data_IF_627908017623
#
_entry.id   IF_627908017623
#
_cell.length_a   1.000
_cell.length_b   1.000
_cell.length_c   1.000
_cell.angle_alpha   90.00
_cell.angle_beta   90.00
_cell.angle_gamma   90.00
#
_symmetry.space_group_name_H-M   'P 1'
#
loop_
_entity.id
_entity.type
_entity.pdbx_description
1 polymer ?
#
# COMPACT_ATOMS: atom_id res chain seq x y z
N UNK A 1 -6.08 72.59 22.49
CA UNK A 1 -5.03 72.61 21.55
C UNK A 1 -3.81 72.34 22.32
N UNK A 2 -2.98 71.53 21.46
CA UNK A 2 -1.50 71.27 21.85
C UNK A 2 -1.48 70.26 23.24
N UNK A 3 -0.45 68.87 22.38
CA UNK A 3 -0.29 67.90 23.03
C UNK A 3 1.27 67.91 23.77
N UNK A 4 1.90 67.31 24.35
CA UNK A 4 3.24 67.02 24.69
C UNK A 4 3.81 65.94 23.95
N UNK A 5 5.08 66.24 23.33
CA UNK A 5 5.96 65.52 22.42
C UNK A 5 6.95 64.02 23.36
N UNK A 6 6.78 63.10 21.86
CA UNK A 6 7.71 61.56 21.96
C UNK A 6 9.20 62.10 21.63
N UNK A 7 9.96 61.66 22.95
CA UNK A 7 11.48 61.58 22.82
C UNK A 7 12.16 60.31 22.28
N UNK A 8 12.27 60.18 20.83
CA UNK A 8 12.65 58.32 20.90
C UNK A 8 14.24 58.66 20.93
N UNK A 9 14.50 57.34 21.57
CA UNK A 9 15.85 57.17 21.90
C UNK A 9 15.86 56.43 21.63
N UNK A 10 17.11 56.21 20.54
CA UNK A 10 17.71 55.05 19.68
C UNK A 10 18.73 54.42 21.00
N UNK A 11 18.62 53.20 21.21
CA UNK A 11 20.20 52.39 21.80
C UNK A 11 20.25 51.74 20.58
N UNK A 12 21.38 51.62 19.85
CA UNK A 12 22.53 50.92 19.18
C UNK A 12 23.35 50.17 20.33
N UNK A 13 22.97 49.02 20.78
CA UNK A 13 24.02 48.09 21.37
C UNK A 13 24.05 46.84 20.42
N UNK A 14 25.07 46.58 19.51
CA UNK A 14 25.60 45.83 18.72
C UNK A 14 26.75 45.55 19.74
N UNK A 15 26.79 44.90 20.72
CA UNK A 15 27.90 44.35 21.44
C UNK A 15 27.60 43.29 22.74
N UNK A 16 28.16 41.77 22.50
CA UNK A 16 27.39 40.49 22.83
C UNK A 16 26.54 39.61 22.10
N UNK A 17 27.63 39.55 21.51
CA UNK A 17 27.85 38.16 21.20
C UNK A 17 29.11 37.04 21.70
N UNK A 18 28.90 36.05 23.08
CA UNK A 18 29.62 35.71 23.28
C UNK A 18 30.72 34.18 22.09
N UNK A 19 31.63 34.14 22.01
CA UNK A 19 32.31 33.24 21.09
C UNK A 19 31.98 31.83 20.83
N UNK A 20 31.33 31.10 20.10
CA UNK A 20 30.53 29.27 20.38
C UNK A 20 31.67 28.90 19.56
N UNK A 21 32.17 28.36 20.92
CA UNK A 21 33.36 27.49 20.68
C UNK A 21 32.59 25.85 19.59
N UNK A 22 32.56 26.19 18.92
CA UNK A 22 32.52 24.45 17.97
C UNK A 22 32.77 23.70 18.17
N UNK A 23 31.54 22.94 18.04
CA UNK A 23 31.72 21.67 18.80
C UNK A 23 32.71 20.28 18.07
N UNK A 24 33.44 19.79 18.67
CA UNK A 24 34.56 18.68 18.40
C UNK A 24 33.72 18.14 16.75
N UNK A 25 34.39 18.07 15.98
CA UNK A 25 33.85 17.00 14.94
C UNK A 25 33.85 15.94 15.49
N UNK A 26 32.90 14.58 15.10
CA UNK A 26 32.88 13.46 15.52
C UNK A 26 33.78 12.97 14.68
N UNK A 27 34.88 12.33 15.17
CA UNK A 27 35.89 11.29 15.25
C UNK A 27 35.05 9.95 14.15
N UNK A 28 35.46 10.30 12.91
CA UNK A 28 35.05 8.92 12.09
C UNK A 28 35.48 7.40 12.70
N UNK A 29 34.45 7.22 13.51
CA UNK A 29 34.77 5.75 13.96
C UNK A 29 33.76 5.11 12.51
N UNK A 30 35.10 4.23 11.79
CA UNK A 30 34.76 3.06 10.57
C UNK A 30 33.32 2.36 11.02
N UNK A 31 32.44 2.94 10.65
CA UNK A 31 31.03 2.00 10.41
C UNK A 31 31.41 0.71 9.37
N UNK A 32 31.31 -0.70 9.98
CA UNK A 32 31.27 -1.83 9.58
C UNK A 32 29.98 -1.72 9.10
N UNK A 33 29.32 -2.68 8.12
CA UNK A 33 27.60 -2.04 8.07
C UNK A 33 27.65 -3.95 8.07
N UNK A 34 27.27 -4.22 9.68
CA UNK A 34 26.88 -5.22 10.04
C UNK A 34 25.17 -4.92 9.72
N UNK A 35 24.54 -5.36 8.53
CA UNK A 35 23.51 -5.31 8.40
C UNK A 35 22.67 -6.17 9.51
N UNK A 36 22.32 -5.71 10.44
CA UNK A 36 21.70 -6.29 11.52
C UNK A 36 20.08 -7.54 11.09
N UNK A 37 20.22 -7.98 10.64
CA UNK A 37 19.16 -9.27 10.27
C UNK A 37 18.12 -9.24 10.89
N UNK A 38 16.91 -8.76 11.03
CA UNK A 38 15.98 -8.59 11.98
C UNK A 38 15.47 -10.28 12.22
N UNK A 39 15.28 -10.52 13.26
CA UNK A 39 14.97 -12.34 13.79
C UNK A 39 13.42 -11.52 14.65
N UNK A 40 12.39 -12.25 13.46
CA UNK A 40 10.89 -12.21 13.97
C UNK A 40 10.74 -13.63 14.95
N UNK A 41 9.96 -12.90 15.47
CA UNK A 41 8.86 -14.42 16.54
C UNK A 41 8.54 -14.88 16.22
N UNK A 42 8.67 -16.92 16.07
CA UNK A 42 8.33 -17.44 15.33
C UNK A 42 6.66 -17.64 15.38
N UNK A 43 6.08 -17.82 16.82
CA UNK A 43 5.09 -17.85 17.45
C UNK A 43 3.78 -16.33 16.73
N UNK A 44 4.19 -15.32 16.97
CA UNK A 44 3.65 -14.16 16.68
C UNK A 44 3.47 -14.29 14.87
N UNK A 45 4.23 -14.70 14.22
CA UNK A 45 4.35 -14.87 12.12
C UNK A 45 2.88 -16.18 11.88
N UNK A 46 3.47 -17.14 12.63
CA UNK A 46 2.34 -18.41 12.63
C UNK A 46 1.19 -18.06 13.31
N UNK A 47 1.05 -17.36 14.43
CA UNK A 47 -0.34 -16.67 14.55
C UNK A 47 -1.38 -16.05 13.57
N UNK A 48 -0.61 -14.93 12.95
CA UNK A 48 -1.34 -14.08 11.85
C UNK A 48 -1.37 -14.88 10.92
N UNK A 49 -0.39 -15.63 10.36
CA UNK A 49 -0.61 -16.79 9.13
C UNK A 49 -1.36 -17.97 8.90
N UNK A 50 -1.44 -18.41 10.09
CA UNK A 50 -2.31 -19.62 10.38
C UNK A 50 -1.66 -20.96 9.86
N UNK A 51 -2.72 -21.19 8.79
CA UNK A 51 -2.45 -21.97 7.76
C UNK A 51 -1.55 -21.80 6.37
N UNK A 52 -1.72 -20.60 6.30
CA UNK A 52 -1.65 -20.22 4.66
C UNK A 52 0.36 -20.45 4.89
N UNK A 53 0.74 -20.73 4.20
CA UNK A 53 2.13 -21.06 3.70
C UNK A 53 2.71 -19.65 2.93
N UNK A 54 1.56 -18.30 2.56
CA UNK A 54 1.74 -17.17 1.59
C UNK A 54 1.12 -15.95 2.51
N UNK A 55 1.69 -14.89 2.18
CA UNK A 55 1.49 -13.66 2.57
C UNK A 55 1.28 -12.24 2.02
N UNK A 56 0.76 -11.22 2.14
CA UNK A 56 1.56 -10.21 1.68
C UNK A 56 1.99 -9.93 2.59
N UNK A 57 2.59 -8.68 2.51
CA UNK A 57 2.97 -7.50 3.79
C UNK A 57 2.79 -5.89 3.23
N UNK A 58 2.25 -5.20 3.48
CA UNK A 58 2.04 -3.81 3.23
C UNK A 58 2.33 -2.72 5.18
N UNK A 59 2.41 -1.34 4.74
CA UNK A 59 2.09 -0.90 6.10
C UNK A 59 2.87 0.73 5.73
N UNK A 60 2.88 1.26 7.05
CA UNK A 60 3.79 2.66 6.58
C UNK A 60 5.46 2.73 6.88
N UNK A 61 5.80 2.99 5.88
CA UNK A 61 7.19 3.10 5.66
C UNK A 61 7.77 3.69 7.06
N UNK A 62 7.19 4.36 7.99
CA UNK A 62 8.09 5.04 9.55
C UNK A 62 7.77 3.19 10.75
N UNK A 63 6.86 2.37 9.91
CA UNK A 63 6.98 1.37 10.86
C UNK A 63 7.58 0.40 10.75
N UNK A 64 8.61 0.32 9.16
CA UNK A 64 9.44 -0.69 9.00
C UNK A 64 8.78 -1.85 8.50
N UNK A 65 8.23 -1.89 7.62
CA UNK A 65 7.06 -2.81 6.50
C UNK A 65 8.05 -3.67 5.53
N UNK A 66 8.71 -2.65 5.40
CA UNK A 66 10.04 -3.57 4.58
C UNK A 66 10.63 -4.43 4.98
N UNK A 67 11.07 -4.22 6.16
CA UNK A 67 11.93 -5.14 7.13
C UNK A 67 11.45 -6.42 7.49
N UNK A 68 9.95 -6.08 7.49
CA UNK A 68 9.36 -7.64 8.06
C UNK A 68 9.03 -8.04 6.68
N UNK A 69 9.05 -7.80 5.51
CA UNK A 69 9.07 -7.82 4.12
C UNK A 69 10.18 -8.83 3.81
N UNK A 70 11.37 -8.29 4.51
CA UNK A 70 12.64 -9.09 3.73
C UNK A 70 13.00 -9.86 4.80
N UNK A 71 12.49 -9.85 6.49
CA UNK A 71 12.61 -10.71 6.88
C UNK A 71 11.94 -12.04 7.02
N UNK A 72 11.14 -11.91 6.06
CA UNK A 72 10.35 -13.11 5.77
C UNK A 72 10.31 -13.79 4.53
N UNK A 73 10.93 -13.11 4.08
CA UNK A 73 11.44 -13.61 2.40
C UNK A 73 12.75 -14.57 2.33
N UNK A 74 13.67 -13.27 2.82
CA UNK A 74 15.28 -13.82 2.85
C UNK A 74 15.53 -15.42 4.46
N UNK A 75 14.37 -15.03 5.36
CA UNK A 75 14.43 -15.72 6.61
C UNK A 75 14.61 -16.79 6.83
N UNK A 76 14.87 -17.74 7.67
CA UNK A 76 14.43 -19.35 8.68
C UNK A 76 13.03 -19.73 8.00
N UNK A 77 12.06 -18.96 8.03
CA UNK A 77 10.47 -19.02 7.77
C UNK A 77 10.48 -19.63 6.34
N UNK A 78 11.70 -19.72 5.09
CA UNK A 78 11.25 -20.12 3.90
C UNK A 78 11.78 -21.54 4.17
N UNK A 79 12.78 -21.91 4.88
CA UNK A 79 13.42 -23.06 5.38
C UNK A 79 12.84 -23.83 5.92
N UNK A 80 11.97 -23.64 6.89
CA UNK A 80 11.03 -24.46 7.58
C UNK A 80 9.55 -24.56 7.40
N UNK A 81 9.57 -23.59 6.48
CA UNK A 81 7.75 -24.21 5.62
C UNK A 81 6.84 -23.32 6.13
N UNK A 82 7.11 -22.37 6.92
CA UNK A 82 6.14 -21.71 7.30
C UNK A 82 5.48 -20.69 6.77
N UNK A 83 6.41 -20.28 5.50
CA UNK A 83 5.88 -18.97 4.84
C UNK A 83 7.08 -19.34 3.38
N UNK A 84 6.25 -19.38 2.32
CA UNK A 84 7.38 -20.19 1.03
C UNK A 84 6.78 -19.19 0.19
N UNK A 85 5.98 -18.09 0.59
CA UNK A 85 5.56 -16.78 -0.94
C UNK A 85 5.23 -15.90 0.22
N UNK A 86 6.39 -14.98 -0.15
CA UNK A 86 5.88 -13.36 0.28
C UNK A 86 5.59 -12.46 -0.94
N UNK A 87 4.26 -11.97 -0.79
CA UNK A 87 3.79 -11.37 -1.95
C UNK A 87 4.40 -9.11 -1.07
N UNK A 88 4.23 -8.82 -2.43
CA UNK A 88 4.52 -6.89 -2.18
C UNK A 88 3.34 -6.38 -2.43
N UNK A 89 3.19 -5.04 -2.67
CA UNK A 89 2.27 -4.00 -3.22
C UNK A 89 1.86 -4.16 -4.53
N UNK A 90 3.10 -4.93 -5.30
CA UNK A 90 2.76 -5.12 -6.93
C UNK A 90 2.33 -6.69 -7.17
N UNK A 91 1.65 -7.04 -6.08
CA UNK A 91 0.61 -8.31 -6.62
C UNK A 91 -0.44 -8.44 -7.55
N UNK A 92 -0.33 -9.39 -8.43
CA UNK A 92 -1.08 -9.14 -9.82
C UNK A 92 -0.66 -8.26 -10.73
N UNK A 93 0.11 -7.42 -10.74
CA UNK A 93 0.30 -6.29 -11.57
C UNK A 93 1.31 -6.88 -12.86
N UNK A 94 1.15 -6.35 -14.13
CA UNK A 94 1.33 -6.82 -15.61
C UNK A 94 2.54 -6.34 -15.28
N UNK A 95 2.61 -5.18 -14.86
CA UNK A 95 4.29 -4.61 -15.16
C UNK A 95 5.51 -5.44 -14.77
N UNK A 96 5.54 -6.32 -13.84
CA UNK A 96 6.56 -7.10 -13.23
C UNK A 96 7.23 -8.43 -13.97
N UNK A 97 7.85 -8.21 -14.97
CA UNK A 97 7.95 -9.17 -16.19
C UNK A 97 8.39 -10.22 -15.42
N UNK A 98 9.03 -10.11 -13.89
CA UNK A 98 8.97 -11.43 -13.34
C UNK A 98 7.29 -12.16 -12.49
N UNK A 99 7.68 -12.93 -13.15
CA UNK A 99 6.40 -14.25 -12.79
C UNK A 99 6.45 -14.31 -11.24
N UNK A 100 6.95 -14.17 -10.26
CA UNK A 100 6.44 -15.11 -8.78
C UNK A 100 5.62 -13.81 -7.84
N UNK A 101 5.29 -12.76 -8.59
CA UNK A 101 4.50 -11.98 -7.90
C UNK A 101 2.96 -12.56 -8.73
N UNK A 102 2.60 -12.87 -9.00
CA UNK A 102 1.49 -12.86 -10.03
C UNK A 102 1.14 -14.28 -9.96
N UNK A 103 1.67 -15.12 -9.81
CA UNK A 103 0.99 -16.95 -8.99
C UNK A 103 1.18 -17.29 -7.39
N UNK A 104 0.40 -17.81 -7.46
CA UNK A 104 0.00 -18.33 -5.88
C UNK A 104 1.52 -19.69 -5.56
N UNK A 105 1.18 -20.04 -4.27
CA UNK A 105 2.34 -21.22 -4.30
C UNK A 105 1.25 -22.29 -5.11
N UNK A 106 0.18 -22.48 -5.42
CA UNK A 106 -0.19 -23.61 -6.12
C UNK A 106 -0.31 -23.24 -7.30
N UNK A 107 0.34 -22.28 -7.82
CA UNK A 107 0.48 -22.06 -9.39
C UNK A 107 -0.77 -21.43 -10.01
N UNK A 108 -1.82 -20.80 -9.23
CA UNK A 108 -2.78 -19.73 -10.04
C UNK A 108 -2.60 -18.35 -10.02
N UNK A 109 -2.75 -17.65 -11.65
CA UNK A 109 -2.49 -16.12 -11.47
C UNK A 109 -3.88 -15.63 -11.15
N UNK A 110 -2.86 -14.57 -10.18
CA UNK A 110 -3.73 -13.46 -9.46
C UNK A 110 -3.93 -12.47 -10.63
N UNK A 111 -5.11 -12.61 -10.53
CA UNK A 111 -5.65 -11.47 -11.69
C UNK A 111 -5.86 -10.22 -11.05
N UNK A 112 -5.41 -8.90 -12.20
CA UNK A 112 -5.49 -7.32 -12.16
C UNK A 112 -6.94 -6.92 -12.16
N UNK A 113 -7.51 -6.61 -11.56
CA UNK A 113 -9.07 -6.18 -11.42
C UNK A 113 -8.87 -4.48 -11.76
N UNK A 114 -7.69 -4.06 -11.23
CA UNK A 114 -7.92 -2.67 -11.20
C UNK A 114 -6.63 -2.21 -12.20
N UNK A 115 -7.16 -1.48 -13.93
CA UNK A 115 -5.97 -1.20 -14.33
C UNK A 115 -5.17 0.14 -13.95
N UNK A 116 -3.90 -0.22 -13.76
CA UNK A 116 -3.08 0.82 -13.70
C UNK A 116 -2.09 1.96 -14.81
N UNK A 117 -2.44 2.88 -14.84
CA UNK A 117 -2.30 3.65 -15.89
C UNK A 117 -1.21 3.26 -16.64
N UNK A 118 -0.41 3.02 -17.61
CA UNK A 118 0.44 3.45 -18.17
C UNK A 118 1.15 4.96 -18.84
N UNK A 119 1.10 5.56 -17.46
CA UNK A 119 1.64 7.13 -18.03
C UNK A 119 3.27 7.56 -17.84
N UNK A 120 3.51 8.60 -18.98
CA UNK A 120 5.15 8.48 -18.37
C UNK A 120 5.19 9.90 -17.69
N UNK A 121 4.32 10.65 -16.95
CA UNK A 121 4.50 11.78 -15.99
C UNK A 121 3.64 11.78 -15.63
N UNK A 122 3.01 10.66 -14.56
CA UNK A 122 2.87 10.28 -13.31
C UNK A 122 3.92 10.57 -12.05
N UNK A 123 3.41 11.44 -11.14
CA UNK A 123 4.46 11.18 -9.68
C UNK A 123 4.78 9.75 -9.45
N UNK A 124 5.94 9.33 -9.24
CA UNK A 124 6.19 7.79 -8.54
C UNK A 124 5.45 7.75 -7.84
N UNK A 125 4.98 8.57 -6.95
CA UNK A 125 4.49 8.25 -5.09
C UNK A 125 3.22 7.81 -5.52
N UNK A 126 2.06 8.42 -6.76
CA UNK A 126 0.56 8.14 -7.19
C UNK A 126 1.27 6.59 -7.63
N UNK A 127 1.52 6.61 -8.32
CA UNK A 127 2.24 4.84 -8.95
C UNK A 127 1.82 3.68 -7.75
N UNK A 128 2.93 4.31 -6.81
CA UNK A 128 3.05 3.27 -6.03
C UNK A 128 1.70 3.15 -4.82
N UNK A 129 0.98 3.97 -4.76
CA UNK A 129 -0.46 4.30 -3.71
C UNK A 129 -1.70 3.62 -5.04
N UNK A 130 -1.70 3.43 -6.07
CA UNK A 130 -2.47 3.44 -6.85
C UNK A 130 -1.73 1.58 -6.75
N UNK A 131 -0.94 1.10 -7.24
CA UNK A 131 -0.31 -0.47 -7.40
C UNK A 131 -1.16 -0.99 -5.52
N UNK A 132 -0.83 -0.34 -4.90
CA UNK A 132 -1.05 -0.92 -3.57
C UNK A 132 -2.32 -1.10 -3.11
N UNK A 133 -3.56 -0.11 -4.07
CA UNK A 133 -4.72 -0.42 -3.91
C UNK A 133 -5.42 -1.74 -4.47
N UNK A 134 -4.37 -1.33 -5.83
CA UNK A 134 -5.13 -2.59 -6.63
C UNK A 134 -4.46 -3.84 -6.13
N UNK A 135 -3.19 -3.99 -5.72
CA UNK A 135 -2.64 -5.18 -4.81
C UNK A 135 -3.93 -5.75 -3.48
N UNK A 136 -4.27 -4.82 -3.12
CA UNK A 136 -5.35 -4.87 -1.89
C UNK A 136 -6.69 -6.01 -2.30
N UNK A 137 -6.90 -4.95 -3.45
CA UNK A 137 -8.12 -5.63 -3.96
C UNK A 137 -8.15 -6.75 -4.56
N UNK A 138 -7.01 -7.17 -5.31
CA UNK A 138 -6.70 -7.98 -6.52
C UNK A 138 -6.55 -9.32 -5.20
N UNK A 139 -6.18 -9.40 -3.94
CA UNK A 139 -5.60 -10.12 -3.21
C UNK A 139 -6.88 -10.39 -2.53
N UNK A 140 -8.38 -9.67 -2.21
CA UNK A 140 -9.58 -9.92 -1.49
C UNK A 140 -9.77 -11.10 -2.82
N UNK A 141 -9.96 -10.87 -3.90
CA UNK A 141 -10.69 -11.28 -5.39
C UNK A 141 -9.86 -12.92 -5.43
N UNK A 142 -8.55 -12.58 -5.28
CA UNK A 142 -8.00 -14.06 -5.13
C UNK A 142 -8.52 -15.15 -3.74
N UNK A 143 -8.23 -14.65 -2.72
CA UNK A 143 -8.95 -14.99 -1.53
C UNK A 143 -10.25 -15.36 -1.89
N UNK A 144 -11.08 -14.97 -2.29
CA UNK A 144 -12.37 -14.58 -2.81
C UNK A 144 -12.11 -16.53 -3.72
N UNK A 145 -11.91 -16.27 -4.87
CA UNK A 145 -11.05 -17.77 -5.38
C UNK A 145 -10.71 -18.91 -4.70
N UNK A 146 -10.07 -18.89 -3.50
CA UNK A 146 -9.41 -19.33 -3.28
C UNK A 146 -10.30 -20.30 -1.98
N UNK A 147 -11.45 -19.35 -1.17
CA UNK A 147 -12.46 -19.96 -0.26
C UNK A 147 -12.97 -20.86 -1.25
N UNK A 148 -13.62 -20.53 -2.16
CA UNK A 148 -14.07 -21.50 -3.19
C UNK A 148 -13.93 -22.77 -3.32
N UNK A 149 -12.77 -22.90 -3.82
CA UNK A 149 -11.57 -24.08 -3.85
C UNK A 149 -11.22 -24.72 -2.45
N UNK A 150 -11.50 -24.03 -1.34
CA UNK A 150 -11.88 -24.97 -0.18
C UNK A 150 -10.01 -24.50 0.24
N UNK A 151 -9.51 -23.26 -0.22
CA UNK A 151 -8.20 -23.09 0.24
C UNK A 151 -7.82 -22.33 1.44
N UNK A 152 -7.05 -21.91 2.05
CA UNK A 152 -6.65 -21.08 3.41
C UNK A 152 -6.49 -19.81 2.68
N UNK A 153 -7.13 -18.83 2.67
CA UNK A 153 -7.02 -17.34 2.49
C UNK A 153 -5.30 -16.76 2.65
N UNK A 154 -4.66 -15.84 1.45
CA UNK A 154 -3.71 -15.77 1.98
C UNK A 154 -3.97 -14.31 2.72
N UNK A 155 -3.19 -14.00 3.85
CA UNK A 155 -3.23 -12.94 4.66
C UNK A 155 -2.60 -11.70 4.49
N UNK A 156 -2.95 -10.68 4.71
CA UNK A 156 -2.44 -9.46 4.21
C UNK A 156 -2.05 -8.70 5.75
N UNK A 157 -0.35 -8.89 6.30
CA UNK A 157 -0.20 -8.36 7.17
C UNK A 157 -0.19 -6.35 6.80
N UNK A 158 -0.78 -5.84 7.62
CA UNK A 158 -0.57 -4.22 7.56
C UNK A 158 0.26 -3.67 8.70
N UNK A 159 1.14 -3.39 8.76
CA UNK A 159 2.32 -2.68 9.76
C UNK A 159 1.83 -1.62 9.73
N UNK A 160 1.12 -1.18 10.90
CA UNK A 160 0.13 0.63 11.57
C UNK A 160 1.35 0.99 12.32
N UNK A 161 2.07 0.39 13.42
CA UNK A 161 2.50 0.71 14.54
C UNK A 161 3.91 0.34 14.71
N UNK A 162 4.40 0.87 15.82
CA UNK A 162 5.50 0.11 16.67
C UNK A 162 5.59 0.67 17.73
N UNK A 163 6.86 0.07 18.72
CA UNK A 163 6.83 0.44 20.16
C UNK A 163 7.57 1.98 20.15
N UNK A 164 8.47 1.96 19.30
CA UNK A 164 9.55 3.52 19.01
C UNK A 164 8.23 4.51 17.71
N UNK A 165 7.29 4.28 17.84
CA UNK A 165 6.50 5.39 16.88
C UNK A 165 6.52 6.30 16.91
N UNK A 166 7.12 7.33 16.06
CA UNK A 166 7.08 8.75 16.38
C UNK A 166 5.46 9.54 15.92
N UNK A 167 4.60 8.54 15.14
CA UNK A 167 3.37 8.68 14.83
C UNK A 167 2.48 8.13 15.12
N UNK A 168 1.94 8.23 16.47
CA UNK A 168 1.06 7.13 17.13
C UNK A 168 -0.12 6.93 16.56
N UNK A 169 -0.66 5.24 16.31
CA UNK A 169 -2.06 5.25 15.64
C UNK A 169 -3.27 6.25 16.45
N UNK A 170 -3.61 7.24 15.71
CA UNK A 170 -4.65 8.26 16.40
C UNK A 170 -5.93 8.19 14.91
N UNK A 171 -7.23 8.23 15.56
CA UNK A 171 -8.02 8.17 14.46
C UNK A 171 -8.42 9.75 13.71
N UNK A 172 -7.68 11.04 14.27
CA UNK A 172 -7.35 12.27 13.47
C UNK A 172 -6.43 12.40 12.51
N UNK A 173 -5.65 11.23 12.92
CA UNK A 173 -4.36 11.30 11.85
C UNK A 173 -4.42 10.53 10.48
N UNK A 174 -5.63 10.09 10.60
CA UNK A 174 -6.49 9.24 9.27
C UNK A 174 -6.61 10.38 8.26
N UNK A 175 -7.01 11.37 8.86
CA UNK A 175 -7.48 13.16 8.31
C UNK A 175 -6.12 14.03 7.76
N UNK A 176 -5.39 13.77 8.03
CA UNK A 176 -3.86 14.37 7.88
C UNK A 176 -3.41 14.45 6.29
N UNK A 177 -2.79 15.15 5.63
CA UNK A 177 -2.32 15.40 4.58
C UNK A 177 -1.05 15.94 5.02
N UNK A 178 -0.68 15.92 6.23
CA UNK A 178 1.47 15.80 6.49
C UNK A 178 1.81 14.65 5.45
N UNK A 179 3.23 15.00 5.21
CA UNK A 179 3.61 13.96 4.00
C UNK A 179 4.47 12.80 5.48
N UNK A 180 4.90 13.15 6.45
CA UNK A 180 5.59 12.43 7.80
C UNK A 180 4.45 11.86 8.48
N UNK A 181 3.29 11.86 8.30
CA UNK A 181 2.15 10.78 8.64
C UNK A 181 1.53 10.11 7.54
N UNK A 182 1.69 10.47 6.27
CA UNK A 182 0.95 10.13 5.01
C UNK A 182 2.16 9.61 3.94
N UNK A 183 3.58 9.01 4.09
CA UNK A 183 4.25 8.67 3.22
C UNK A 183 3.88 6.87 2.70
N UNK A 184 4.31 7.33 1.02
CA UNK A 184 4.22 6.35 0.15
C UNK A 184 3.31 5.25 0.43
N UNK A 185 2.98 4.37 1.61
CA UNK A 185 1.69 3.90 2.21
C UNK A 185 1.15 3.78 3.12
N UNK A 186 -0.11 4.37 2.76
CA UNK A 186 -0.70 5.56 3.46
C UNK A 186 -1.95 5.39 3.76
N UNK A 187 -2.52 6.42 4.33
CA UNK A 187 -4.30 6.07 4.70
C UNK A 187 -5.05 5.93 3.50
N UNK A 188 -5.03 6.38 2.41
CA UNK A 188 -5.63 5.49 1.16
C UNK A 188 -6.00 3.84 1.37
N UNK A 189 -4.84 3.44 1.62
CA UNK A 189 -4.94 2.12 1.65
C UNK A 189 -5.48 1.17 2.46
N UNK A 190 -5.32 1.80 3.95
CA UNK A 190 -6.53 1.37 5.08
C UNK A 190 -7.92 1.85 4.72
N UNK A 191 -8.11 2.93 3.95
CA UNK A 191 -9.68 3.82 3.16
C UNK A 191 -10.55 2.55 2.63
N UNK A 192 -9.16 2.04 1.28
CA UNK A 192 -9.12 0.73 0.95
C UNK A 192 -9.80 -0.36 1.47
N UNK A 193 -9.04 -0.89 2.24
CA UNK A 193 -9.40 -2.38 3.18
C UNK A 193 -10.67 -1.38 3.58
N UNK A 194 -11.20 -0.50 4.35
CA UNK A 194 -12.07 -0.26 5.14
C UNK A 194 -13.93 -0.31 3.78
N UNK A 195 -13.50 0.39 3.20
CA UNK A 195 -14.30 0.02 2.18
C UNK A 195 -14.87 -1.58 1.93
N UNK A 196 -13.75 -2.38 1.28
CA UNK A 196 -14.02 -3.65 0.85
C UNK A 196 -14.44 -4.36 2.30
N UNK A 197 -14.29 -3.90 3.67
CA UNK A 197 -14.97 -4.44 4.24
C UNK A 197 -16.76 -4.13 4.66
N UNK A 198 -16.74 -2.64 4.36
CA UNK A 198 -18.20 -2.08 4.88
C UNK A 198 -18.89 -1.46 3.65
N UNK A 199 -18.91 -1.74 2.35
CA UNK A 199 -19.32 -0.49 1.20
C UNK A 199 -19.56 -1.63 0.33
N UNK A 200 -19.65 -3.00 0.27
CA UNK A 200 -20.37 -4.16 -0.75
C UNK A 200 -21.58 -4.04 -0.15
N UNK A 201 -22.88 -4.17 -1.22
CA UNK A 201 -23.81 -4.58 -1.04
C UNK A 201 -23.58 -6.91 -0.74
N UNK A 202 -22.90 -7.07 -1.89
CA UNK A 202 -22.39 -8.78 -1.78
C UNK A 202 -21.61 -9.05 0.25
N UNK A 203 -22.15 -9.73 0.59
CA UNK A 203 -22.07 -10.01 1.96
C UNK A 203 -20.62 -10.68 1.82
N UNK A 204 -20.44 -11.21 0.50
CA UNK A 204 -19.28 -12.92 0.76
C UNK A 204 -17.88 -11.47 0.56
N UNK A 205 -18.07 -11.02 0.03
CA UNK A 205 -16.68 -9.90 -0.32
C UNK A 205 -16.21 -9.28 0.76
N UNK A 206 -17.27 -9.12 1.50
CA UNK A 206 -16.95 -7.91 2.79
C UNK A 206 -16.24 -9.16 3.83
N UNK A 207 -16.84 -10.50 4.11
CA UNK A 207 -16.31 -11.38 4.80
C UNK A 207 -14.85 -11.75 4.62
N UNK A 208 -14.57 -11.94 3.06
CA UNK A 208 -13.32 -12.42 2.69
C UNK A 208 -12.64 -11.68 2.98
N UNK A 209 -12.76 -10.15 3.03
CA UNK A 209 -12.00 -9.07 2.86
C UNK A 209 -11.37 -8.83 4.71
N UNK A 210 -12.17 -9.20 5.62
CA UNK A 210 -12.41 -9.50 6.88
C UNK A 210 -11.68 -10.10 7.21
N UNK A 211 -11.34 -11.69 6.76
CA UNK A 211 -10.50 -12.96 6.72
C UNK A 211 -9.20 -12.43 6.24
N UNK A 212 -8.94 -11.50 4.95
CA UNK A 212 -7.78 -11.10 4.85
C UNK A 212 -6.88 -10.50 5.29
N UNK A 213 -7.68 -8.53 6.29
CA UNK A 213 -6.46 -8.05 6.61
C UNK A 213 -6.29 -8.40 7.96
N UNK A 214 -5.33 -7.77 8.48
CA UNK A 214 -4.42 -8.34 9.64
C UNK A 214 -3.62 -6.85 10.01
N UNK A 215 -3.97 -6.21 11.04
CA UNK A 215 -3.51 -4.98 11.20
C UNK A 215 -2.28 -5.27 12.52
N UNK A 216 -1.08 -4.84 12.08
CA UNK A 216 -0.26 -5.40 13.16
C UNK A 216 0.53 -4.57 14.30
N UNK A 217 0.61 -4.26 15.10
CA UNK A 217 2.16 -3.25 15.65
C UNK A 217 3.26 -4.41 15.61
N UNK A 218 4.37 -3.66 15.51
CA UNK A 218 5.88 -3.98 15.53
C UNK A 218 6.21 -4.08 16.95
N UNK A 219 6.72 -5.03 17.77
CA UNK A 219 7.13 -4.90 18.98
C UNK A 219 8.85 -5.80 19.01
N UNK A 220 9.18 -4.64 19.48
CA UNK A 220 10.93 -5.41 19.74
C UNK A 220 11.11 -5.30 21.24
N UNK A 221 11.60 -6.44 21.20
CA UNK A 221 11.82 -7.31 22.27
C UNK A 221 13.27 -7.86 22.30
N UNK A 222 14.28 -6.98 22.80
CA UNK A 222 15.84 -6.94 22.87
C UNK A 222 16.22 -7.03 21.27
N UNK A 223 16.70 -8.28 21.10
CA UNK A 223 17.13 -8.52 19.41
C UNK A 223 15.79 -9.03 18.51
N UNK A 224 15.24 -9.45 18.80
CA UNK A 224 13.55 -9.89 18.29
C UNK A 224 12.12 -9.37 18.22
N UNK A 225 11.87 -9.25 16.90
CA UNK A 225 10.61 -8.28 16.55
C UNK A 225 9.20 -9.09 16.43
N UNK A 226 8.65 -8.85 17.53
CA UNK A 226 7.10 -9.72 17.53
C UNK A 226 6.03 -9.06 16.98
N UNK A 227 5.04 -9.40 15.87
CA UNK A 227 4.43 -9.23 15.28
C UNK A 227 2.76 -9.17 15.97
N UNK A 228 2.69 -8.27 16.99
CA UNK A 228 1.12 -8.06 18.04
C UNK A 228 0.06 -7.94 16.77
N UNK A 229 -0.87 -8.69 17.13
CA UNK A 229 -2.11 -8.39 15.95
C UNK A 229 -3.22 -7.54 16.94
N UNK A 230 -3.44 -6.22 15.79
CA UNK A 230 -4.35 -5.33 17.07
C UNK A 230 -5.47 -5.12 16.04
N UNK A 231 -6.99 -4.20 16.52
CA UNK A 231 -7.89 -3.74 15.99
C UNK A 231 -7.98 -3.20 14.93
N UNK A 232 -8.45 -3.36 13.71
CA UNK A 232 -8.76 -2.70 12.43
C UNK A 232 -8.77 -1.45 12.92
N UNK A 233 -8.20 -0.32 12.20
CA UNK A 233 -8.33 0.88 12.17
C UNK A 233 -9.57 2.05 12.63
N UNK A 234 -10.59 1.03 11.64
CA UNK A 234 -11.62 1.51 11.75
C UNK A 234 -12.89 1.06 12.87
N UNK A 235 -11.82 0.47 14.00
CA UNK A 235 -13.40 0.04 14.89
C UNK A 235 -12.89 1.05 16.20
N UNK A 236 -11.65 2.06 16.12
CA UNK A 236 -11.52 2.99 17.10
C UNK A 236 -12.53 4.54 17.20
N UNK A 237 -13.09 4.34 18.45
CA UNK A 237 -13.53 5.73 18.56
C UNK A 237 -13.03 7.01 17.64
N UNK A 238 -14.32 7.70 17.08
CA UNK A 238 -14.05 8.96 16.09
C UNK A 238 -13.97 8.32 14.77
N UNK A 239 -13.53 6.78 14.39
CA UNK A 239 -13.28 6.53 12.97
C UNK A 239 -14.44 7.40 12.14
N UNK A 240 -15.71 6.91 12.10
CA UNK A 240 -16.63 7.48 11.51
C UNK A 240 -16.83 8.83 10.91
N UNK A 241 -16.97 9.81 12.34
CA UNK A 241 -16.32 11.19 12.27
C UNK A 241 -15.20 11.26 11.16
N UNK A 242 -14.11 11.56 11.49
CA UNK A 242 -13.01 11.31 10.26
C UNK A 242 -13.57 10.84 9.44
N UNK A 243 -13.92 9.82 8.86
CA UNK A 243 -14.52 9.31 7.64
C UNK A 243 -15.55 9.87 7.08
N UNK A 244 -16.49 10.53 7.55
CA UNK A 244 -17.59 11.74 7.11
C UNK A 244 -17.34 12.70 6.94
N UNK A 245 -16.20 13.45 7.86
CA UNK A 245 -15.59 14.79 7.07
C UNK A 245 -14.41 14.09 5.82
N UNK A 246 -13.55 13.09 6.24
CA UNK A 246 -13.14 13.42 4.90
C UNK A 246 -14.03 13.19 3.31
N UNK A 247 -15.42 12.48 4.10
CA UNK A 247 -15.64 12.06 2.25
C UNK A 247 -16.62 13.61 1.83
N UNK A 248 -17.37 14.37 2.79
CA UNK A 248 -17.40 15.58 2.67
C UNK A 248 -16.06 16.97 2.19
N UNK A 249 -15.11 16.22 2.10
CA UNK A 249 -13.72 17.49 2.08
C UNK A 249 -13.40 17.08 0.44
N UNK A 250 -14.30 15.58 -0.16
CA UNK A 250 -13.51 14.67 -1.49
C UNK A 250 -14.75 15.30 -2.00
N UNK A 251 -15.54 16.08 -2.02
CA UNK A 251 -16.88 16.18 -2.99
C UNK A 251 -16.68 17.09 -4.28
N UNK A 252 -15.39 17.37 -4.27
CA UNK A 252 -14.68 18.34 -5.69
C UNK A 252 -14.52 17.14 -6.76
N UNK A 253 -15.40 17.09 -7.66
CA UNK A 253 -15.33 16.22 -8.66
C UNK A 253 -14.43 15.08 -8.67
N UNK A 254 -14.53 14.40 -8.26
CA UNK A 254 -14.18 12.68 -8.42
C UNK A 254 -14.47 11.82 -9.22
N UNK A 255 -14.03 11.88 -10.17
CA UNK A 255 -13.83 10.73 -11.50
C UNK A 255 -14.05 9.59 -10.20
N UNK A 256 -14.98 8.64 -10.49
CA UNK A 256 -15.07 7.58 -9.71
C UNK A 256 -14.07 6.43 -10.81
N UNK A 257 -13.48 5.98 -9.90
CA UNK A 257 -12.42 4.82 -10.39
C UNK A 257 -13.51 3.18 -10.26
N UNK A 258 -13.57 2.83 -11.10
CA UNK A 258 -14.86 1.86 -11.26
C UNK A 258 -14.71 0.44 -10.84
N UNK A 259 -13.37 0.32 -9.49
CA UNK A 259 -12.95 -0.45 -9.07
C UNK A 259 -14.14 -1.74 -8.45
N UNK A 260 -14.88 -1.31 -7.92
CA UNK A 260 -15.89 -1.57 -7.12
C UNK A 260 -16.81 -2.36 -7.91
N UNK A 261 -17.44 -1.92 -9.29
CA UNK A 261 -18.06 -2.32 -10.37
C UNK A 261 -17.12 -3.32 -10.67
N UNK A 262 -15.80 -3.36 -11.15
CA UNK A 262 -14.81 -3.98 -11.55
C UNK A 262 -14.90 -5.77 -10.98
N UNK A 263 -15.18 -5.64 -9.60
CA UNK A 263 -14.28 -6.58 -8.37
C UNK A 263 -15.92 -7.66 -8.64
N UNK A 264 -17.01 -6.69 -8.12
CA UNK A 264 -18.37 -7.01 -8.25
C UNK A 264 -18.35 -7.95 -9.30
N UNK A 265 -18.08 -7.50 -10.41
CA UNK A 265 -18.23 -8.47 -12.20
C UNK A 265 -17.75 -9.13 -11.80
N UNK A 266 -16.62 -9.04 -11.81
CA UNK A 266 -15.28 -10.31 -11.11
C UNK A 266 -15.60 -11.58 -10.85
N UNK A 267 -16.26 -11.29 -9.61
CA UNK A 267 -16.65 -12.10 -8.63
C UNK A 267 -18.31 -12.69 -8.75
N UNK A 268 -18.76 -11.88 -9.94
CA UNK A 268 -20.30 -12.54 -10.43
C UNK A 268 -19.91 -13.48 -11.79
N UNK A 269 -18.57 -13.50 -12.20
CA UNK A 269 -18.26 -14.07 -13.32
C UNK A 269 -17.67 -15.37 -12.62
N UNK A 270 -16.80 -15.37 -11.70
CA UNK A 270 -16.57 -16.07 -11.09
C UNK A 270 -17.84 -17.50 -10.27
N UNK A 271 -18.58 -17.22 -10.36
CA UNK A 271 -19.68 -17.61 -9.75
C UNK A 271 -20.86 -18.18 -11.02
N UNK A 272 -19.91 -17.93 -11.95
CA UNK A 272 -20.94 -18.53 -12.83
C UNK A 272 -22.14 -18.14 -13.96
N UNK A 273 -22.55 -16.86 -12.40
CA UNK A 273 -24.28 -16.19 -12.92
C UNK A 273 -23.46 -14.88 -14.06
N UNK A 274 -24.14 -15.05 -15.42
CA UNK A 274 -24.48 -14.56 -16.35
C UNK A 274 -24.50 -13.62 -16.32
N UNK A 275 -23.49 -13.02 -16.20
CA UNK A 275 -24.02 -11.19 -16.52
C UNK A 275 -25.24 -11.04 -17.86
N UNK A 276 -26.11 -10.10 -17.60
CA UNK A 276 -26.78 -9.42 -19.30
C UNK A 276 -26.05 -9.36 -20.14
N UNK A 277 -26.17 -9.62 -21.50
CA UNK A 277 -25.78 -9.49 -22.82
C UNK A 277 -25.24 -8.55 -22.72
N UNK A 278 -25.78 -7.44 -22.84
CA UNK A 278 -24.89 -6.26 -22.56
C UNK A 278 -23.17 -5.80 -22.49
N UNK A 279 -23.59 -6.63 -20.92
CA UNK A 279 -21.84 -6.65 -20.18
C UNK A 279 -20.70 -7.01 -20.64
N UNK A 280 -21.25 -8.36 -21.03
CA UNK A 280 -20.15 -9.18 -21.59
C UNK A 280 -19.84 -9.19 -22.90
N UNK A 281 -20.09 -7.65 -23.78
CA UNK A 281 -19.96 -7.51 -24.99
C UNK A 281 -18.91 -6.62 -24.93
N UNK A 282 -19.19 -5.46 -23.88
CA UNK A 282 -18.51 -4.13 -23.44
C UNK A 282 -17.44 -4.76 -22.88
N UNK A 283 -16.84 -5.57 -21.97
CA UNK A 283 -15.82 -6.19 -21.14
C UNK A 283 -15.21 -7.04 -22.18
N UNK A 284 -15.33 -7.85 -23.03
CA UNK A 284 -14.73 -8.35 -24.50
C UNK A 284 -13.87 -7.47 -25.26
N UNK A 285 -14.47 -6.49 -25.68
CA UNK A 285 -14.06 -5.08 -26.26
C UNK A 285 -12.98 -4.68 -25.75
N UNK A 286 -13.46 -4.31 -24.28
CA UNK A 286 -12.47 -3.24 -23.52
C UNK A 286 -10.87 -4.81 -23.29
N UNK A 287 -10.79 -5.83 -23.25
CA UNK A 287 -9.71 -6.54 -22.59
C UNK A 287 -8.69 -6.73 -24.17
N UNK A 288 -9.87 -7.07 -25.15
CA UNK A 288 -9.69 -7.27 -26.61
C UNK A 288 -8.87 -6.04 -28.01
N UNK A 289 -9.65 -5.06 -27.25
CA UNK A 289 -8.97 -3.56 -28.12
C UNK A 289 -7.50 -3.80 -28.03
N UNK A 290 -6.71 -3.60 -29.50
CA UNK A 290 -5.68 -3.35 -29.08
C UNK A 290 -5.66 -2.11 -28.79
N UNK A 291 -4.12 -2.11 -27.76
CA UNK A 291 -3.68 -1.09 -27.29
C UNK A 291 -3.36 -0.03 -27.92
N UNK A 292 -4.03 1.27 -27.85
CA UNK A 292 -3.87 2.51 -28.96
C UNK A 292 -2.54 3.08 -29.17
N UNK A 293 -1.56 2.55 -27.86
CA UNK A 293 -0.05 2.71 -28.14
C UNK A 293 0.49 1.51 -29.17
N UNK A 294 0.34 0.57 -29.25
CA UNK A 294 1.03 -0.39 -29.99
C UNK A 294 0.93 0.04 -31.62
N UNK A 295 -0.63 0.40 -32.00
CA UNK A 295 -1.25 0.75 -33.13
C UNK A 295 -0.48 2.42 -33.41
N UNK A 296 0.12 2.83 -32.62
CA UNK A 296 1.22 3.74 -33.03
C UNK A 296 2.07 3.82 -33.28
N UNK A 297 3.21 3.05 -32.44
CA UNK A 297 4.44 2.32 -32.56
C UNK A 297 4.40 1.55 -34.34
N UNK A 298 3.20 0.76 -34.13
CA UNK A 298 3.56 0.53 -35.97
C UNK A 298 3.18 1.25 -37.11
N UNK A 299 2.19 2.60 -36.33
CA UNK A 299 2.34 4.10 -37.46
C UNK A 299 3.49 4.24 -37.55
N UNK A 300 4.36 4.46 -36.28
CA UNK A 300 5.48 5.11 -36.56
C UNK A 300 6.83 4.13 -37.20
N UNK A 301 6.99 3.21 -37.03
CA UNK A 301 7.55 2.22 -37.48
C UNK A 301 7.35 2.32 -39.43
N UNK A 302 6.13 2.12 -39.64
CA UNK A 302 5.56 2.55 -40.94
C UNK A 302 5.87 3.77 -42.03
N UNK A 303 6.15 4.82 -41.57
CA UNK A 303 6.75 6.03 -41.87
C UNK A 303 7.79 6.77 -41.70
N UNK A 304 8.85 5.56 -41.67
CA UNK A 304 10.24 6.32 -41.41
C UNK A 304 10.50 5.72 -43.50
N UNK A 305 11.32 7.11 -44.00
CA UNK A 305 11.57 6.80 -45.36
C UNK A 305 12.77 5.77 -45.38
N UNK A 306 12.79 4.80 -46.25
CA UNK A 306 13.71 4.19 -46.31
C UNK A 306 14.37 5.11 -47.06
N UNK A 307 16.00 5.28 -46.15
CA UNK A 307 17.03 6.07 -47.00
C UNK A 307 17.32 5.01 -48.40
N UNK A 308 17.24 5.17 -49.38
CA UNK A 308 18.07 4.88 -50.53
C UNK A 308 19.48 5.12 -50.44
N UNK A 309 20.26 4.11 -50.31
CA UNK A 309 22.07 4.45 -50.19
C UNK A 309 22.39 5.15 -51.65
N UNK A 310 23.20 6.34 -51.23
CA UNK A 310 24.09 6.40 -52.87
C UNK A 310 25.54 6.43 -52.20
#
# INVERSE_FOLDING_TARGET
MTAPGSVSKFIDSSSWMPSIKRPPQPTTESQEPHVKHWKLDFESVKTICRLSQQVMVCGYSHCEYARIFDALDEGVWSREGLVKRVFTTLIGTTFAEDRPFRTTLEGSVIEQIEEIPQETDIDKRKICARESKAAITNLVFENFKREKRGLAPIPLIFCIDRSENPYSLHPVNFLSKEKEVNDLVTHAEIRRMYKLCSSFADLRIREIALKTFYFVRIEKVRYTYSLQPIQAPWMHVGWEIAWKQRQQLSQSISKQHPWKERLTSAIHMEDGVSLPRGERAARKAIFQAPNPREEQVVKKRCMMPKQENQ
#
